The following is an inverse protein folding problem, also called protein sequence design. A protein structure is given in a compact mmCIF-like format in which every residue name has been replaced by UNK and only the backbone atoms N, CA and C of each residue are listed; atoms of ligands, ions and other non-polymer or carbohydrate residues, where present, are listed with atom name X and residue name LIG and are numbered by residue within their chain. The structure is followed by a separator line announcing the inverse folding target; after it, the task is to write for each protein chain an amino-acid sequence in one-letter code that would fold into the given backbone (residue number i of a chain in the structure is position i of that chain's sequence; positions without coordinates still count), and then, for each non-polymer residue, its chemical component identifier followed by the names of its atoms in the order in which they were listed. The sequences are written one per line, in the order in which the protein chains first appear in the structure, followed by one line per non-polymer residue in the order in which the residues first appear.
data_IF_266797712872
#
_entry.id   IF_266797712872
#
_cell.length_a   1.000
_cell.length_b   1.000
_cell.length_c   1.000
_cell.angle_alpha   90.00
_cell.angle_beta   90.00
_cell.angle_gamma   90.00
#
_symmetry.space_group_name_H-M   'P 1'
#
loop_
_entity.id
_entity.type
_entity.pdbx_description
1 polymer ?
#
# COMPACT_ATOMS: atom_id res chain seq x y z
N UNK A 1 6.82 -10.63 21.97
CA UNK A 1 6.49 -9.32 22.33
C UNK A 1 7.32 -9.03 23.11
N UNK A 2 7.57 -9.70 24.08
CA UNK A 2 8.05 -9.34 25.79
C UNK A 2 9.22 -7.88 25.14
N UNK A 3 10.24 -8.44 24.45
CA UNK A 3 11.10 -7.25 23.56
C UNK A 3 10.60 -6.06 23.56
N UNK A 4 9.48 -5.93 23.27
CA UNK A 4 8.81 -4.40 22.67
C UNK A 4 8.27 -4.30 23.89
N UNK A 5 7.51 -4.80 24.88
CA UNK A 5 6.24 -4.45 25.76
C UNK A 5 6.97 -3.16 26.44
N UNK A 6 8.16 -3.03 26.80
CA UNK A 6 9.06 -1.24 27.45
C UNK A 6 8.88 0.08 26.83
N UNK A 7 8.79 -0.17 25.17
CA UNK A 7 8.08 0.52 24.38
C UNK A 7 6.56 0.89 24.20
N UNK A 8 5.69 0.07 24.97
CA UNK A 8 4.57 0.05 24.53
C UNK A 8 3.28 1.17 25.11
N UNK A 9 2.58 2.29 24.35
CA UNK A 9 2.50 3.63 24.95
C UNK A 9 1.97 4.45 24.11
N UNK A 10 0.47 4.38 24.13
CA UNK A 10 -0.58 4.67 23.45
C UNK A 10 -0.49 6.34 23.16
N UNK A 11 0.43 7.10 24.06
CA UNK A 11 -0.39 8.63 24.20
C UNK A 11 1.29 9.06 23.66
N UNK A 12 2.41 8.48 24.52
CA UNK A 12 3.79 9.20 24.25
C UNK A 12 3.97 8.94 23.14
N UNK A 13 4.48 10.58 22.28
CA UNK A 13 5.14 10.50 21.07
C UNK A 13 6.23 9.35 21.10
N UNK A 14 6.26 8.79 19.87
CA UNK A 14 7.45 8.04 19.35
C UNK A 14 7.22 6.38 20.29
N UNK A 15 6.49 6.30 21.24
CA UNK A 15 6.00 5.31 21.70
C UNK A 15 5.41 4.26 20.56
N UNK A 16 5.03 3.25 20.76
CA UNK A 16 4.54 1.87 20.10
C UNK A 16 3.17 1.49 20.38
N UNK A 17 2.32 1.75 19.66
CA UNK A 17 0.75 1.16 19.93
C UNK A 17 0.10 -0.06 19.45
N UNK A 18 -0.37 -0.75 20.00
CA UNK A 18 -1.62 -1.65 19.15
C UNK A 18 -2.26 -1.02 18.23
N UNK A 19 -2.56 -1.51 17.28
CA UNK A 19 -3.39 -0.89 15.92
C UNK A 19 -4.37 -1.79 16.18
N UNK A 20 -3.96 -3.07 15.61
CA UNK A 20 -4.84 -4.30 15.37
C UNK A 20 -5.03 -5.40 15.90
N UNK A 21 -5.74 -6.27 16.21
CA UNK A 21 -5.48 -7.76 16.39
C UNK A 21 -6.53 -8.51 15.20
N UNK A 22 -5.94 -9.52 14.96
CA UNK A 22 -6.25 -10.05 13.75
C UNK A 22 -5.47 -11.65 13.79
N UNK A 23 -6.68 -12.63 13.57
CA UNK A 23 -6.23 -14.34 13.25
C UNK A 23 -5.28 -14.33 12.03
N UNK A 24 -5.39 -14.10 10.73
CA UNK A 24 -4.84 -14.27 9.76
C UNK A 24 -4.40 -12.64 9.00
N UNK A 25 -2.62 -13.02 8.50
CA UNK A 25 -2.31 -11.78 7.61
C UNK A 25 -1.70 -12.71 6.74
N UNK A 26 -1.77 -11.91 5.70
CA UNK A 26 -1.49 -12.21 3.85
C UNK A 26 -0.59 -11.09 3.57
N UNK A 27 0.99 -11.39 3.46
CA UNK A 27 1.81 -10.25 3.15
C UNK A 27 1.77 -10.79 1.38
N UNK A 28 1.10 -9.86 0.50
CA UNK A 28 1.93 -10.34 -0.91
C UNK A 28 3.01 -9.19 -1.27
N UNK A 29 3.45 -7.72 -0.30
CA UNK A 29 4.70 -7.19 -0.36
C UNK A 29 4.35 -6.17 0.59
N UNK A 30 5.52 -5.61 0.28
CA UNK A 30 5.70 -3.80 0.65
C UNK A 30 4.32 -3.01 1.21
N UNK A 31 3.63 -2.71 1.34
CA UNK A 31 1.96 -2.07 1.84
C UNK A 31 1.19 -2.58 0.54
N UNK A 32 1.48 -4.22 0.56
CA UNK A 32 -0.04 -4.57 0.18
C UNK A 32 0.23 -5.97 1.09
N UNK A 33 -1.01 -5.71 1.51
CA UNK A 33 -1.53 -6.97 2.85
C UNK A 33 -2.87 -7.23 3.57
N UNK A 34 -2.80 -7.86 3.94
CA UNK A 34 -4.81 -8.57 4.30
C UNK A 34 -4.98 -9.30 6.00
N UNK A 35 -5.26 -8.33 6.00
CA UNK A 35 -5.89 -8.44 7.79
C UNK A 35 -6.46 -9.15 7.81
N UNK A 36 -7.37 -10.33 8.72
CA UNK A 36 -8.53 -10.38 8.47
C UNK A 36 -9.65 -9.79 7.16
N UNK A 37 -10.55 -8.90 7.53
CA UNK A 37 -11.33 -8.40 6.65
C UNK A 37 -10.32 -7.28 6.11
N UNK A 38 -9.80 -6.68 7.17
CA UNK A 38 -8.54 -5.46 6.07
C UNK A 38 -7.48 -5.71 5.19
N UNK A 39 -8.09 -5.21 3.83
CA UNK A 39 -7.34 -5.12 3.10
C UNK A 39 -6.88 -3.65 2.88
N UNK A 40 -4.99 -3.95 2.78
CA UNK A 40 -4.42 -2.42 2.26
C UNK A 40 -3.37 -2.91 1.27
N UNK A 41 -3.47 -1.72 -0.04
CA UNK A 41 -2.86 -1.63 -1.10
C UNK A 41 -2.50 -0.13 -1.32
N UNK A 42 -0.71 -0.31 -1.44
CA UNK A 42 -0.34 1.27 -1.83
C UNK A 42 -0.88 2.05 -2.89
N UNK A 43 -1.64 3.04 -2.42
CA UNK A 43 -2.22 4.07 -3.22
C UNK A 43 -3.28 3.61 -3.86
N UNK A 44 -4.07 2.69 -3.49
CA UNK A 44 -5.68 1.93 -4.00
C UNK A 44 -6.49 2.70 -2.63
N UNK A 45 -7.29 3.74 -3.13
CA UNK A 45 -8.53 3.95 -2.27
C UNK A 45 -9.09 2.85 -1.28
N UNK A 46 -9.48 3.11 0.13
CA UNK A 46 -10.57 2.10 0.52
C UNK A 46 -11.55 1.90 -0.07
N UNK A 47 -11.71 2.60 -0.43
CA UNK A 47 -13.31 2.97 -1.67
C UNK A 47 -13.51 2.51 -3.03
N UNK A 48 -12.25 1.84 -3.27
CA UNK A 48 -11.71 1.81 -4.99
C UNK A 48 -12.72 0.45 -5.22
N UNK A 49 -13.55 0.30 -6.73
CA UNK A 49 -13.89 -0.67 -6.83
C UNK A 49 -13.40 -1.33 -7.31
N UNK A 50 -13.32 -2.53 -7.35
CA UNK A 50 -12.24 -3.72 -7.71
C UNK A 50 -12.79 -4.29 -8.87
N UNK A 51 -12.32 -4.39 -10.44
CA UNK A 51 -12.55 -4.71 -11.61
C UNK A 51 -12.19 -5.88 -11.98
N UNK A 52 -11.53 -7.06 -11.26
CA UNK A 52 -10.82 -8.21 -11.39
C UNK A 52 -9.17 -7.47 -12.28
N UNK A 53 -8.61 -8.82 -12.06
CA UNK A 53 -7.28 -8.76 -12.85
C UNK A 53 -6.23 -7.58 -11.95
N UNK A 54 -6.24 -7.97 -10.79
CA UNK A 54 -5.85 -6.66 -9.79
C UNK A 54 -6.04 -5.36 -10.39
N UNK A 55 -7.42 -5.00 -11.21
CA UNK A 55 -7.42 -3.64 -11.46
C UNK A 55 -8.50 -3.16 -10.35
N UNK A 56 -8.62 -1.69 -10.03
CA UNK A 56 -9.06 -0.79 -9.33
C UNK A 56 -9.03 0.05 -9.78
N UNK A 57 -10.70 0.86 -9.61
CA UNK A 57 -11.18 2.06 -10.07
C UNK A 57 -11.52 2.68 -9.03
N UNK A 58 -11.02 4.40 -9.32
CA UNK A 58 -11.02 5.38 -8.38
C UNK A 58 -10.93 6.82 -9.10
N UNK A 59 -11.94 7.71 -8.18
CA UNK A 59 -11.58 8.89 -8.17
C UNK A 59 -10.53 9.57 -7.78
N UNK A 60 -10.06 9.99 -8.84
CA UNK A 60 -8.45 10.69 -8.59
C UNK A 60 -8.46 12.40 -8.82
N UNK A 61 -7.76 13.07 -8.05
CA UNK A 61 -7.89 14.83 -8.19
C UNK A 61 -6.91 14.62 -9.58
N UNK A 62 -6.78 15.64 -10.76
CA UNK A 62 -5.84 15.88 -11.52
C UNK A 62 -4.44 16.73 -10.47
N UNK A 63 -3.67 16.66 -11.29
CA UNK A 63 -2.41 16.76 -10.96
C UNK A 63 -2.35 18.59 -11.61
N UNK A 64 -1.45 18.89 -10.35
CA UNK A 64 -1.43 20.57 -10.62
C UNK A 64 -1.08 21.38 -12.21
N UNK A 65 -0.39 20.41 -12.63
CA UNK A 65 -0.09 20.67 -14.34
C UNK A 65 -0.86 20.33 -15.45
N UNK A 66 -1.72 19.46 -15.11
CA UNK A 66 -3.13 19.55 -15.79
C UNK A 66 -3.94 20.74 -15.58
N UNK A 67 -4.26 20.99 -14.23
CA UNK A 67 -4.84 22.03 -13.76
C UNK A 67 -4.66 23.25 -14.28
N UNK A 68 -3.03 23.43 -14.51
CA UNK A 68 -2.51 24.54 -15.48
C UNK A 68 -2.94 24.77 -16.85
N UNK A 69 -2.66 23.25 -17.30
CA UNK A 69 -2.76 23.65 -18.76
C UNK A 69 -4.02 23.65 -19.35
N UNK A 70 -5.43 23.21 -18.54
CA UNK A 70 -6.71 23.41 -18.29
C UNK A 70 -7.04 24.85 -17.98
N UNK A 71 -6.09 25.95 -17.63
CA UNK A 71 -6.57 26.89 -17.46
C UNK A 71 -7.58 27.44 -16.01
N UNK A 72 -7.38 26.06 -15.19
CA UNK A 72 -8.20 25.72 -13.93
C UNK A 72 -7.26 26.26 -12.52
N UNK A 73 -7.94 27.36 -12.48
CA UNK A 73 -7.30 27.99 -10.78
C UNK A 73 -8.11 28.22 -9.79
N UNK A 74 -9.02 28.06 -9.59
CA UNK A 74 -10.28 28.40 -8.47
C UNK A 74 -11.07 26.48 -7.83
N UNK A 75 -11.03 25.54 -8.25
CA UNK A 75 -11.24 24.47 -8.20
C UNK A 75 -10.63 23.50 -8.28
N UNK A 76 -10.93 22.49 -8.12
CA UNK A 76 -10.34 20.98 -7.97
C UNK A 76 -11.51 19.91 -9.02
N UNK A 77 -10.37 19.59 -10.14
CA UNK A 77 -11.00 18.27 -11.15
C UNK A 77 -10.57 17.20 -10.48
N UNK A 78 -11.51 16.25 -10.73
CA UNK A 78 -11.18 14.98 -10.51
C UNK A 78 -11.63 14.40 -12.24
N UNK A 79 -11.25 13.12 -11.52
CA UNK A 79 -11.38 11.85 -13.00
C UNK A 79 -11.04 10.69 -12.56
N UNK A 80 -12.13 9.62 -12.65
CA UNK A 80 -11.94 8.30 -12.93
C UNK A 80 -10.90 7.68 -13.46
N UNK A 81 -9.97 6.81 -12.40
CA UNK A 81 -8.85 5.93 -12.91
C UNK A 81 -9.05 4.55 -12.96
N UNK A 82 -8.53 3.82 -13.80
CA UNK A 82 -8.21 2.30 -13.56
C UNK A 82 -6.75 1.77 -13.31
N UNK A 83 -5.85 1.56 -11.64
CA UNK A 83 -4.79 1.41 -11.57
C UNK A 83 -4.86 -0.46 -11.47
N UNK A 84 -3.62 -0.69 -12.18
CA UNK A 84 -3.09 -2.35 -11.56
C UNK A 84 -2.48 -2.19 -11.05
N UNK A 85 -2.63 -3.17 -9.88
CA UNK A 85 -1.74 -3.26 -8.52
C UNK A 85 -1.48 -5.22 -8.50
N UNK A 86 -0.67 -5.28 -8.83
CA UNK A 86 -0.64 -7.07 -9.04
C UNK A 86 0.16 -7.41 -7.47
N UNK A 87 -0.32 -8.01 -6.73
CA UNK A 87 0.84 -8.82 -5.85
C UNK A 87 1.88 -9.14 -5.55
N UNK A 88 2.48 -9.47 -6.99
CA UNK A 88 3.43 -10.65 -6.96
C UNK A 88 5.00 -9.35 -6.59
N UNK A 89 5.76 -9.76 -5.86
CA UNK A 89 7.12 -9.39 -5.46
C UNK A 89 8.30 -9.92 -6.63
N UNK A 90 8.19 -9.37 -7.53
CA UNK A 90 9.47 -9.78 -8.29
C UNK A 90 11.02 -9.00 -8.35
N UNK A 91 10.57 -8.40 -7.32
CA UNK A 91 12.41 -7.58 -7.08
C UNK A 91 13.11 -8.27 -6.26
N UNK A 92 13.06 -9.52 -6.43
CA UNK A 92 13.89 -10.52 -5.75
C UNK A 92 14.04 -12.10 -5.97
N UNK A 93 14.92 -12.65 -5.53
CA UNK A 93 14.03 -13.88 -4.97
C UNK A 93 13.85 -14.56 -3.43
N UNK A 94 12.78 -14.76 -3.17
CA UNK A 94 11.61 -15.39 -2.11
C UNK A 94 12.87 -16.97 -1.93
N UNK A 95 13.29 -16.71 -0.72
CA UNK A 95 13.71 -18.01 -0.35
C UNK A 95 12.69 -18.40 1.04
N UNK A 96 12.98 -19.81 1.50
CA UNK A 96 11.78 -20.66 1.89
C UNK A 96 11.46 -20.07 2.80
N UNK A 97 12.64 -19.17 3.88
CA UNK A 97 11.99 -18.65 5.09
C UNK A 97 11.51 -17.27 5.05
N UNK A 98 11.53 -16.96 3.54
CA UNK A 98 10.02 -15.31 3.59
C UNK A 98 10.86 -14.70 2.81
N UNK A 99 12.54 -14.82 3.79
CA UNK A 99 13.86 -13.51 3.13
C UNK A 99 13.38 -13.59 1.67
N UNK A 100 13.65 -12.34 0.99
CA UNK A 100 14.06 -11.82 -0.34
C UNK A 100 15.57 -11.16 -0.08
N UNK A 101 15.78 -12.01 -1.25
CA UNK A 101 17.44 -11.82 -1.91
C UNK A 101 17.14 -10.94 -2.86
N UNK A 102 17.76 -9.48 -2.67
CA UNK A 102 18.11 -8.70 -4.14
C UNK A 102 18.77 -8.78 -5.24
N UNK A 103 18.32 -8.87 -6.17
CA UNK A 103 19.19 -9.22 -7.87
C UNK A 103 20.51 -8.08 -7.53
N UNK A 104 21.28 -8.58 -7.90
CA UNK A 104 22.80 -7.89 -7.78
C UNK A 104 23.02 -7.89 -9.24
N UNK A 105 23.67 -6.90 -9.86
CA UNK A 105 24.08 -6.68 -10.90
C UNK A 105 25.23 -7.92 -11.60
N UNK A 106 25.49 -8.80 -10.82
CA UNK A 106 26.59 -9.86 -10.96
C UNK A 106 25.34 -11.12 -11.34
N UNK A 107 24.02 -10.48 -11.41
CA UNK A 107 23.39 -11.75 -11.80
C UNK A 107 22.34 -11.47 -13.07
N UNK A 108 22.55 -10.87 -13.95
CA UNK A 108 22.47 -10.16 -14.88
C UNK A 108 22.81 -10.66 -16.33
#
# INVERSE_FOLDING_TARGET
LSKLEQYLDKYRLGGLKEQYKFTDLTINGAKYYTMGDIKKIKGVPEKAHYLGDYKYEYTQFLRQDSHLRLGVTRYFVTKEIVKKVEPFYDKGKVLPEGRIERFTLSQF
#
